data_IF_703413657772
#
_entry.id   IF_703413657772
#
_cell.length_a   1.000
_cell.length_b   1.000
_cell.length_c   1.000
_cell.angle_alpha   90.00
_cell.angle_beta   90.00
_cell.angle_gamma   90.00
#
_symmetry.space_group_name_H-M   'P 1'
#
loop_
_entity.id
_entity.type
_entity.pdbx_description
1 polymer ?
#
# COMPACT_ATOMS: atom_id res chain seq x y z
N UNK A 1 -91.92 -6.62 -3.32
CA UNK A 1 -92.02 -6.29 -4.95
C UNK A 1 -91.17 -6.41 -5.69
N UNK A 2 -90.99 -7.01 -6.85
CA UNK A 2 -90.41 -6.51 -8.30
C UNK A 2 -89.20 -6.02 -8.61
N UNK A 3 -87.88 -6.87 -8.61
CA UNK A 3 -87.32 -7.32 -10.12
C UNK A 3 -87.29 -6.46 -10.79
N UNK A 4 -85.61 -6.22 -11.12
CA UNK A 4 -85.18 -5.93 -12.65
C UNK A 4 -83.95 -6.30 -12.56
N UNK A 5 -83.28 -6.84 -13.01
CA UNK A 5 -81.53 -6.90 -13.76
C UNK A 5 -81.80 -6.52 -14.72
N UNK A 6 -80.30 -6.35 -15.19
CA UNK A 6 -80.27 -6.37 -17.07
C UNK A 6 -78.74 -5.16 -17.35
N UNK A 7 -77.95 -5.63 -17.59
CA UNK A 7 -76.81 -6.40 -18.35
C UNK A 7 -76.09 -5.28 -19.65
N UNK A 8 -74.77 -6.06 -19.65
CA UNK A 8 -73.94 -5.45 -21.10
C UNK A 8 -73.88 -4.64 -21.70
N UNK A 9 -72.25 -3.80 -22.17
CA UNK A 9 -72.13 -4.00 -23.08
C UNK A 9 -70.28 -4.19 -22.94
N UNK A 10 -70.00 -4.76 -23.34
CA UNK A 10 -68.49 -6.12 -23.45
C UNK A 10 -67.62 -5.50 -24.86
N UNK A 11 -66.23 -5.85 -25.12
CA UNK A 11 -65.46 -6.04 -25.72
C UNK A 11 -64.84 -5.33 -26.53
N UNK A 12 -63.79 -5.30 -26.28
CA UNK A 12 -62.63 -4.76 -27.75
C UNK A 12 -62.51 -3.71 -27.85
N UNK A 13 -60.70 -2.95 -28.19
CA UNK A 13 -59.53 -3.89 -28.40
C UNK A 13 -58.53 -2.86 -29.04
N UNK A 14 -57.56 -2.85 -28.58
CA UNK A 14 -56.30 -2.74 -28.95
C UNK A 14 -56.09 -0.82 -29.44
N UNK A 15 -55.20 -0.08 -29.09
CA UNK A 15 -53.47 -0.13 -29.98
C UNK A 15 -52.66 1.34 -28.89
N UNK A 16 -51.55 0.75 -28.73
CA UNK A 16 -50.72 1.36 -28.05
C UNK A 16 -50.03 2.62 -29.00
N UNK A 17 -49.23 3.36 -27.71
CA UNK A 17 -48.09 4.29 -27.61
C UNK A 17 -47.84 4.84 -26.50
N UNK A 18 -46.18 5.12 -26.29
CA UNK A 18 -45.29 5.80 -25.06
C UNK A 18 -45.47 6.19 -24.16
N UNK A 19 -45.05 5.61 -23.12
CA UNK A 19 -43.17 6.17 -22.51
C UNK A 19 -43.78 7.29 -21.50
N UNK A 20 -43.53 7.02 -19.56
CA UNK A 20 -41.60 7.52 -19.37
C UNK A 20 -42.25 6.32 -18.23
N UNK A 21 -41.19 5.24 -18.09
CA UNK A 21 -40.52 4.80 -17.01
C UNK A 21 -40.76 5.19 -15.38
N UNK A 22 -41.36 4.08 -14.85
CA UNK A 22 -41.02 3.62 -13.44
C UNK A 22 -39.83 3.89 -13.39
N UNK A 23 -39.17 5.66 -12.58
CA UNK A 23 -37.83 5.37 -11.91
C UNK A 23 -37.83 5.27 -10.60
N UNK A 24 -38.37 3.76 -10.40
CA UNK A 24 -38.00 3.03 -9.02
C UNK A 24 -36.17 2.84 -8.65
N UNK A 25 -35.41 3.61 -8.34
CA UNK A 25 -34.32 3.77 -7.54
C UNK A 25 -34.39 2.41 -6.90
N UNK A 26 -33.40 1.28 -7.20
CA UNK A 26 -33.07 0.70 -6.16
C UNK A 26 -32.41 1.98 -5.15
N UNK A 27 -32.42 2.19 -3.96
CA UNK A 27 -31.79 2.17 -3.12
C UNK A 27 -30.50 1.31 -3.27
N UNK A 28 -29.44 1.33 -3.56
CA UNK A 28 -27.82 1.17 -2.85
C UNK A 28 -28.05 2.04 -1.78
N UNK A 29 -28.49 0.99 -0.92
CA UNK A 29 -27.70 1.22 0.53
C UNK A 29 -26.47 1.84 0.42
N UNK A 30 -25.84 2.61 0.64
CA UNK A 30 -24.43 3.01 0.35
C UNK A 30 -24.32 1.65 1.74
N UNK A 31 -23.18 0.91 1.82
CA UNK A 31 -23.06 0.18 2.57
C UNK A 31 -22.21 1.11 3.34
N UNK A 32 -22.67 1.64 4.53
CA UNK A 32 -22.04 1.87 5.88
C UNK A 32 -21.05 0.96 6.26
N UNK A 33 -19.34 1.84 5.44
CA UNK A 33 -18.20 1.12 5.81
C UNK A 33 -18.31 0.80 7.38
N UNK A 34 -18.07 -0.46 8.13
CA UNK A 34 -18.39 -1.10 9.62
C UNK A 34 -17.56 0.44 10.03
N UNK A 35 -18.51 1.35 10.64
CA UNK A 35 -17.88 2.56 11.79
C UNK A 35 -17.38 1.23 12.28
N UNK A 36 -15.95 1.05 12.89
CA UNK A 36 -15.63 -0.14 13.34
C UNK A 36 -13.91 -0.40 13.19
N UNK A 37 -13.12 0.71 13.65
CA UNK A 37 -11.67 0.69 13.71
C UNK A 37 -11.43 1.41 12.46
N UNK A 38 -10.12 2.81 12.13
CA UNK A 38 -9.61 2.59 11.05
C UNK A 38 -8.76 1.57 10.95
N UNK A 39 -8.83 0.60 9.47
CA UNK A 39 -7.64 -0.05 9.10
C UNK A 39 -6.63 0.36 9.24
N UNK A 40 -5.44 -0.83 9.84
CA UNK A 40 -4.47 0.01 10.33
C UNK A 40 -3.54 0.17 8.79
N UNK A 41 -3.34 1.44 9.53
CA UNK A 41 -2.14 1.95 8.39
C UNK A 41 -1.10 1.28 7.82
N UNK A 42 -0.83 0.86 6.77
CA UNK A 42 0.40 -0.05 6.33
C UNK A 42 1.31 0.84 6.49
N UNK A 43 3.16 0.88 6.50
CA UNK A 43 4.00 1.50 6.32
C UNK A 43 4.92 0.68 5.90
N UNK A 44 5.76 0.93 4.42
CA UNK A 44 6.33 -0.18 3.32
C UNK A 44 7.55 0.78 3.68
N UNK A 45 8.51 -0.17 4.13
CA UNK A 45 10.17 0.68 4.26
C UNK A 45 11.25 -0.27 3.04
N UNK A 46 11.83 0.45 2.45
CA UNK A 46 13.15 0.25 1.96
C UNK A 46 14.65 0.05 2.69
N UNK A 47 15.02 -1.39 3.40
CA UNK A 47 15.73 -1.51 4.25
C UNK A 47 17.39 -2.06 3.51
N UNK A 48 18.12 -1.11 3.45
CA UNK A 48 19.47 -1.64 2.71
C UNK A 48 20.43 -2.38 4.50
N UNK A 49 21.15 -3.51 4.22
CA UNK A 49 21.86 -3.72 5.42
C UNK A 49 23.35 -4.15 4.62
N UNK A 50 24.04 -3.74 5.27
CA UNK A 50 25.33 -4.12 5.18
C UNK A 50 26.33 -4.15 6.15
N UNK A 51 27.69 -5.16 6.25
CA UNK A 51 28.74 -5.10 7.13
C UNK A 51 29.52 -3.67 6.93
N UNK A 52 30.10 -3.98 8.22
CA UNK A 52 31.52 -2.15 8.09
C UNK A 52 32.17 -2.09 6.76
N UNK A 53 32.43 -3.17 6.30
CA UNK A 53 33.27 -3.34 5.00
C UNK A 53 32.40 -2.53 3.53
N UNK A 54 31.17 -2.60 3.56
CA UNK A 54 29.85 -1.98 2.64
C UNK A 54 29.34 -3.11 2.15
N UNK A 55 29.96 -4.27 2.14
CA UNK A 55 29.24 -5.69 1.48
C UNK A 55 27.88 -5.93 1.83
N UNK A 56 26.95 -5.75 0.96
CA UNK A 56 25.59 -6.33 1.12
C UNK A 56 25.40 -7.04 2.03
N UNK A 57 24.17 -7.06 3.12
CA UNK A 57 24.09 -8.45 3.91
C UNK A 57 22.52 -9.17 2.50
N UNK A 58 22.49 -10.50 2.48
CA UNK A 58 21.41 -11.14 1.83
C UNK A 58 20.82 -12.07 2.09
N UNK A 59 21.11 -12.44 3.82
CA UNK A 59 20.84 -14.26 4.02
C UNK A 59 19.97 -13.44 5.08
N UNK A 60 19.83 -12.09 5.38
CA UNK A 60 18.84 -12.02 6.78
C UNK A 60 17.18 -12.56 6.44
N UNK A 61 16.56 -12.98 7.51
CA UNK A 61 15.25 -13.49 7.38
C UNK A 61 14.37 -12.30 8.16
N UNK A 62 12.95 -12.65 8.12
CA UNK A 62 12.32 -11.26 8.81
C UNK A 62 12.69 -11.35 10.29
N UNK A 63 12.73 -12.49 11.04
CA UNK A 63 12.87 -12.45 12.41
C UNK A 63 14.68 -11.87 13.03
N UNK A 64 15.28 -11.62 12.01
CA UNK A 64 16.42 -10.66 12.26
C UNK A 64 16.35 -9.53 12.68
N UNK A 65 14.76 -8.57 12.08
CA UNK A 65 14.89 -7.43 12.55
C UNK A 65 13.36 -6.73 13.47
N UNK A 66 13.59 -5.87 14.15
CA UNK A 66 12.77 -5.12 14.70
C UNK A 66 12.57 -4.18 13.92
N UNK A 67 11.10 -3.67 14.13
CA UNK A 67 10.50 -2.42 13.61
C UNK A 67 10.16 -1.49 14.58
N UNK A 68 10.50 -0.21 14.86
CA UNK A 68 10.22 0.93 16.13
C UNK A 68 9.21 1.58 15.20
N UNK A 69 8.06 2.05 15.75
CA UNK A 69 7.54 3.33 15.43
C UNK A 69 7.28 4.02 16.22
N UNK A 70 7.33 5.36 16.43
CA UNK A 70 7.78 6.08 17.63
C UNK A 70 8.17 5.32 19.20
N UNK A 71 9.45 4.45 19.13
CA UNK A 71 9.89 3.79 20.22
C UNK A 71 9.09 2.62 20.47
N UNK A 72 7.69 2.35 20.17
CA UNK A 72 7.36 1.31 20.53
C UNK A 72 6.92 0.48 19.22
N UNK A 73 7.73 -0.88 19.36
CA UNK A 73 7.83 -1.95 18.69
C UNK A 73 6.66 -2.49 17.98
N UNK A 74 6.63 -2.46 16.57
CA UNK A 74 5.72 -2.74 15.57
C UNK A 74 5.95 -4.58 14.74
N UNK A 75 4.40 -4.53 14.83
CA UNK A 75 4.84 -6.26 14.03
C UNK A 75 5.10 -5.97 12.49
N UNK A 76 5.89 -6.50 11.97
CA UNK A 76 6.23 -6.77 10.60
C UNK A 76 5.16 -7.83 9.69
N UNK A 77 4.34 -7.23 8.90
CA UNK A 77 3.35 -7.48 8.17
C UNK A 77 3.76 -8.22 7.15
N UNK A 78 4.43 -7.79 6.11
CA UNK A 78 5.51 -8.57 5.34
C UNK A 78 6.63 -8.11 5.38
N UNK A 79 7.20 -9.04 4.67
CA UNK A 79 8.94 -8.91 4.66
C UNK A 79 8.95 -9.67 3.00
N UNK A 80 10.19 -9.33 2.04
CA UNK A 80 11.01 -9.65 0.98
C UNK A 80 12.22 -9.01 1.00
N UNK A 81 13.06 -10.03 0.51
CA UNK A 81 14.52 -9.45 -0.10
C UNK A 81 14.18 -9.49 -1.55
N UNK A 82 14.89 -8.44 -2.15
CA UNK A 82 14.88 -8.32 -3.67
C UNK A 82 16.14 -8.10 -3.91
N UNK A 83 16.38 -8.27 -5.05
CA UNK A 83 17.89 -7.97 -5.74
C UNK A 83 17.29 -7.09 -6.87
N UNK A 84 17.50 -6.04 -6.97
CA UNK A 84 17.45 -5.00 -7.69
C UNK A 84 18.12 -4.76 -9.39
N UNK A 85 18.10 -4.82 -10.00
CA UNK A 85 19.11 -5.14 -11.25
C UNK A 85 18.83 -3.73 -12.23
N UNK A 86 19.49 -2.78 -12.25
CA UNK A 86 19.08 -1.90 -13.03
C UNK A 86 18.38 -2.07 -14.38
N UNK A 87 17.25 -1.19 -14.18
CA UNK A 87 16.61 -1.12 -15.84
C UNK A 87 17.29 -0.35 -16.74
N UNK A 88 17.90 -0.76 -17.47
CA UNK A 88 19.18 -0.12 -18.52
C UNK A 88 18.54 0.93 -19.09
N UNK A 89 18.79 2.11 -18.48
CA UNK A 89 18.26 3.06 -19.26
C UNK A 89 18.88 4.41 -18.16
N UNK A 90 20.19 4.62 -18.06
CA UNK A 90 21.14 5.72 -17.96
C UNK A 90 22.58 5.29 -18.10
N UNK A 91 22.44 5.09 -19.60
CA UNK A 91 24.14 5.35 -20.03
C UNK A 91 23.90 6.35 -21.82
N UNK A 92 24.55 7.31 -21.10
CA UNK A 92 25.00 8.39 -21.99
C UNK A 92 24.72 9.28 -21.90
N UNK A 93 25.89 10.61 -21.83
CA UNK A 93 25.89 12.16 -21.64
C UNK A 93 25.92 12.50 -20.31
N UNK A 94 26.97 12.53 -19.76
CA UNK A 94 27.39 13.61 -19.61
C UNK A 94 29.45 13.66 -19.89
N UNK A 95 29.69 14.63 -19.95
CA UNK A 95 31.33 15.12 -20.75
C UNK A 95 31.94 15.52 -19.48
N UNK A 96 32.77 14.89 -19.72
CA UNK A 96 33.94 14.73 -18.27
C UNK A 96 33.99 15.47 -17.40
N UNK A 97 33.71 15.05 -15.81
CA UNK A 97 34.14 15.26 -14.55
C UNK A 97 34.36 14.22 -14.27
N UNK A 98 35.60 13.56 -13.11
CA UNK A 98 35.79 12.54 -12.43
C UNK A 98 35.20 12.43 -11.30
N UNK A 99 33.97 12.20 -11.06
CA UNK A 99 33.08 11.35 -10.22
C UNK A 99 33.61 10.14 -9.66
N UNK A 100 34.01 10.53 -8.74
CA UNK A 100 34.25 9.39 -7.56
C UNK A 100 33.82 8.18 -7.70
N UNK A 101 35.08 7.15 -8.15
CA UNK A 101 34.40 5.61 -8.20
C UNK A 101 33.51 5.07 -7.23
N UNK A 102 32.50 4.58 -7.08
CA UNK A 102 31.82 4.47 -6.35
C UNK A 102 32.32 3.02 -5.83
N UNK A 103 33.14 3.08 -5.24
CA UNK A 103 33.46 1.79 -4.50
C UNK A 103 33.21 0.74 -3.70
N UNK A 104 32.25 0.09 -4.74
CA UNK A 104 31.36 -0.83 -4.06
C UNK A 104 31.59 -2.10 -4.95
N UNK A 105 32.24 -2.65 -3.81
CA UNK A 105 33.07 -3.74 -4.45
C UNK A 105 32.61 -5.65 -4.96
N UNK A 106 31.15 -5.43 -5.63
CA UNK A 106 30.37 -6.26 -5.87
C UNK A 106 29.67 -5.43 -7.43
N UNK A 107 29.53 -4.47 -7.41
CA UNK A 107 28.57 -3.79 -8.34
C UNK A 107 29.61 -3.31 -10.00
N UNK A 108 30.06 -4.48 -10.50
CA UNK A 108 30.32 -4.48 -12.22
C UNK A 108 29.21 -4.05 -12.81
N UNK A 109 27.91 -4.74 -12.30
CA UNK A 109 26.13 -4.64 -12.90
C UNK A 109 25.85 -3.60 -12.36
N UNK A 110 26.05 -2.81 -11.54
CA UNK A 110 24.99 -1.67 -10.83
C UNK A 110 23.83 -2.44 -10.22
N UNK A 111 23.99 -3.62 -9.31
CA UNK A 111 22.51 -4.50 -8.93
C UNK A 111 23.12 -4.30 -7.81
N UNK A 112 21.21 -3.83 -7.00
CA UNK A 112 21.66 -3.38 -5.66
C UNK A 112 20.92 -3.89 -5.25
N UNK A 113 20.92 -4.66 -3.79
CA UNK A 113 20.27 -5.76 -2.61
C UNK A 113 19.89 -4.69 -1.76
N UNK A 114 18.53 -5.36 -1.66
CA UNK A 114 17.30 -4.52 0.00
C UNK A 114 16.53 -5.49 0.44
N UNK A 115 16.16 -5.22 1.52
CA UNK A 115 14.55 -5.82 1.92
C UNK A 115 13.74 -4.83 2.09
N UNK A 116 12.55 -5.34 1.14
CA UNK A 116 11.28 -4.47 1.73
C UNK A 116 10.53 -4.83 3.30
N UNK A 117 10.19 -4.17 3.94
CA UNK A 117 9.53 -4.69 5.21
C UNK A 117 8.41 -3.38 4.87
N UNK A 118 7.22 -4.29 5.48
CA UNK A 118 5.43 -3.72 5.54
C UNK A 118 5.99 -3.74 7.53
N UNK A 119 5.17 -2.46 8.11
CA UNK A 119 4.79 -3.16 9.23
C UNK A 119 3.25 -2.29 9.44
N UNK A 120 2.47 -2.40 10.36
CA UNK A 120 1.21 -1.70 10.77
C UNK A 120 1.67 -0.27 11.59
N UNK A 121 1.60 0.36 11.02
CA UNK A 121 1.75 2.31 11.75
C UNK A 121 0.79 2.18 13.23
N UNK A 122 1.42 2.72 13.97
CA UNK A 122 1.34 3.15 15.15
C UNK A 122 -0.22 4.42 14.50
N UNK A 123 -1.14 4.49 15.04
CA UNK A 123 -2.44 5.32 15.32
C UNK A 123 -1.95 7.00 15.53
N UNK A 124 -1.97 8.11 14.27
CA UNK A 124 -1.76 9.07 14.63
C UNK A 124 -2.36 9.76 15.56
N UNK A 125 -2.33 10.75 16.65
CA UNK A 125 -3.24 11.28 17.03
C UNK A 125 -3.45 12.93 16.61
N UNK A 126 -3.07 13.19 15.48
CA UNK A 126 -3.07 14.27 14.60
C UNK A 126 -2.78 14.25 13.08
N UNK A 127 -3.55 14.96 12.45
CA UNK A 127 -2.99 15.31 11.06
C UNK A 127 -1.50 15.64 11.07
N UNK A 128 -0.88 15.00 10.14
CA UNK A 128 0.45 15.33 9.61
C UNK A 128 1.49 15.01 10.75
N UNK A 129 1.15 13.95 11.48
CA UNK A 129 2.23 13.62 12.67
C UNK A 129 3.18 13.15 12.23
N UNK A 130 4.31 13.62 12.37
CA UNK A 130 5.89 13.07 12.16
C UNK A 130 6.14 11.73 13.39
N UNK A 131 6.10 10.48 12.80
CA UNK A 131 6.41 9.27 13.34
C UNK A 131 7.63 8.93 13.18
N UNK A 132 8.63 8.83 13.91
CA UNK A 132 10.50 8.47 13.44
C UNK A 132 9.94 7.08 13.42
N UNK A 133 10.79 6.39 12.59
CA UNK A 133 10.99 5.15 11.99
C UNK A 133 11.93 4.39 12.56
N UNK A 134 12.72 3.38 13.32
CA UNK A 134 13.89 2.67 13.76
C UNK A 134 13.51 1.68 13.34
N UNK A 135 14.41 1.42 12.56
CA UNK A 135 14.71 -0.34 12.35
C UNK A 135 16.07 -1.18 13.13
N UNK A 136 15.82 -1.90 13.69
CA UNK A 136 17.33 -2.36 14.50
C UNK A 136 17.00 -4.23 13.58
N UNK A 137 18.43 -4.58 13.58
CA UNK A 137 18.86 -6.02 12.80
C UNK A 137 19.61 -6.47 14.27
N UNK A 138 19.24 -7.63 14.50
CA UNK A 138 19.30 -8.61 15.86
C UNK A 138 20.83 -9.16 15.19
N UNK A 139 21.88 -8.54 14.82
CA UNK A 139 22.87 -9.60 14.28
C UNK A 139 24.45 -8.38 14.03
N UNK A 140 25.13 -8.69 15.23
CA UNK A 140 26.34 -7.53 15.37
C UNK A 140 27.04 -6.99 14.57
N UNK A 141 27.70 -5.99 14.12
CA UNK A 141 28.61 -5.18 13.19
C UNK A 141 27.81 -5.24 11.45
N UNK A 142 26.45 -5.10 11.90
CA UNK A 142 25.92 -4.59 10.84
C UNK A 142 25.16 -3.17 10.82
N UNK A 143 25.39 -2.64 9.62
CA UNK A 143 24.98 -0.97 9.24
C UNK A 143 23.36 -1.37 8.74
N UNK A 144 22.12 -0.54 9.18
CA UNK A 144 20.84 -0.71 8.96
C UNK A 144 20.56 0.59 8.06
N UNK A 145 19.93 0.75 7.18
CA UNK A 145 19.79 2.14 6.14
C UNK A 145 18.74 2.23 5.42
N UNK A 146 17.87 2.90 6.47
CA UNK A 146 16.48 3.37 5.52
C UNK A 146 15.84 4.71 5.94
N UNK A 147 14.67 4.56 5.92
CA UNK A 147 14.25 6.39 6.55
C UNK A 147 14.01 6.34 7.48
N UNK A 148 13.92 7.58 7.78
CA UNK A 148 14.07 7.77 9.58
C UNK A 148 12.59 8.07 10.12
N UNK A 149 11.62 8.77 9.09
CA UNK A 149 10.32 8.84 9.60
C UNK A 149 9.25 8.63 8.56
N UNK A 150 8.10 9.17 8.79
CA UNK A 150 6.90 9.45 7.85
C UNK A 150 5.80 10.36 8.36
N UNK A 151 4.85 10.96 7.67
CA UNK A 151 3.92 11.68 8.38
C UNK A 151 2.32 10.52 8.29
N UNK A 152 2.36 10.66 9.35
CA UNK A 152 1.04 10.24 9.49
C UNK A 152 -0.22 10.68 9.86
N UNK A 153 -1.60 10.20 9.25
CA UNK A 153 -3.10 10.75 9.31
C UNK A 153 -3.84 9.98 10.30
N UNK A 154 -4.60 10.80 11.26
CA UNK A 154 -6.07 9.76 12.36
C UNK A 154 -6.37 9.31 10.84
#
# INVERSE_FOLDING_TARGET
MKQSQSIFKDKRVCLFLEAILLCTVPAFAQQKSPEGSPAPRSVHLNVIVTRNSGQWVTDLQQQDFKVFDNDSARNITSFKSVLLKPTSAVVSSFIGVATTQVQTGDTERGELFQYEITFDAQIAQSANEYHRVEVRVDRPGLIVRTRHGYYAQP
#
